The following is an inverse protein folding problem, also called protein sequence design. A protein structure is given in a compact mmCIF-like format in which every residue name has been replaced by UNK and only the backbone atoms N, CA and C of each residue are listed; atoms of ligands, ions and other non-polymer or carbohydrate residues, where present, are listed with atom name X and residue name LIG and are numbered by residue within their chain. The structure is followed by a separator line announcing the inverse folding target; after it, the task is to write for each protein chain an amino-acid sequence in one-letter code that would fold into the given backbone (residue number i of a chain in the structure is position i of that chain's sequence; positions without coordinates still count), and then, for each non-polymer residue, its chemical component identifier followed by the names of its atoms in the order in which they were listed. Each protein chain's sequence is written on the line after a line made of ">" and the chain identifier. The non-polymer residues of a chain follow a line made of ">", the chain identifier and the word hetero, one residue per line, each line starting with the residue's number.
data_IF_648139865114
#
_entry.id   IF_648139865114
#
_cell.length_a   1.000
_cell.length_b   1.000
_cell.length_c   1.000
_cell.angle_alpha   90.00
_cell.angle_beta   90.00
_cell.angle_gamma   90.00
#
_symmetry.space_group_name_H-M   'P 1'
#
loop_
_entity.id
_entity.type
_entity.pdbx_description
1 polymer ?
#
# COMPACT_ATOMS: atom_id res chain seq x y z
N UNK A 1 -16.33 13.19 24.27
CA UNK A 1 -14.69 12.73 23.93
C UNK A 1 -14.90 13.27 21.90
N UNK A 2 -13.92 13.80 22.26
CA UNK A 2 -13.49 14.40 20.41
C UNK A 2 -12.99 12.90 19.73
N UNK A 3 -13.26 12.77 18.82
CA UNK A 3 -13.30 11.74 17.79
C UNK A 3 -11.75 11.83 17.12
N UNK A 4 -10.85 11.10 17.27
CA UNK A 4 -9.32 11.15 16.45
C UNK A 4 -10.08 10.87 14.93
N UNK A 5 -9.14 11.89 14.28
CA UNK A 5 -9.50 11.51 12.72
C UNK A 5 -8.38 10.63 12.44
N UNK A 6 -8.50 9.53 11.23
CA UNK A 6 -7.35 8.84 11.34
C UNK A 6 -7.21 8.88 9.16
N UNK A 7 -6.61 8.99 9.07
CA UNK A 7 -6.32 8.64 7.11
C UNK A 7 -5.94 7.21 6.82
N UNK A 8 -6.40 6.58 6.16
CA UNK A 8 -6.04 5.25 5.16
C UNK A 8 -5.88 5.39 3.61
N UNK A 9 -4.71 4.58 3.62
CA UNK A 9 -4.52 4.12 2.04
C UNK A 9 -6.24 3.42 1.34
N UNK A 10 -6.14 4.09 -0.12
CA UNK A 10 -7.18 4.16 -0.86
C UNK A 10 -6.70 3.13 -1.65
N UNK A 11 -7.08 2.04 -2.09
CA UNK A 11 -6.80 0.74 -3.05
C UNK A 11 -6.30 2.08 -4.66
N UNK A 12 -5.12 1.61 -4.94
CA UNK A 12 -4.79 2.89 -6.44
C UNK A 12 -5.97 1.85 -7.80
N UNK A 13 -7.17 2.31 -7.67
CA UNK A 13 -7.74 2.34 -8.92
C UNK A 13 -7.04 2.57 -10.00
N UNK A 14 -6.19 1.98 -10.43
CA UNK A 14 -5.93 2.14 -12.33
C UNK A 14 -7.12 1.89 -13.14
N UNK A 15 -7.83 3.19 -13.44
CA UNK A 15 -8.82 3.46 -14.09
C UNK A 15 -9.34 2.23 -14.89
N UNK A 16 -10.10 1.35 -15.01
CA UNK A 16 -10.25 0.24 -15.85
C UNK A 16 -11.56 0.98 -16.25
N UNK A 17 -11.16 1.65 -17.60
CA UNK A 17 -12.61 2.58 -18.36
C UNK A 17 -13.65 1.41 -18.29
N UNK A 18 -14.61 1.06 -17.69
CA UNK A 18 -16.15 0.13 -18.23
C UNK A 18 -16.81 1.06 -19.03
N UNK A 19 -16.76 1.34 -20.23
CA UNK A 19 -17.42 1.85 -21.09
C UNK A 19 -18.96 1.13 -21.03
N UNK A 20 -20.37 1.62 -20.21
CA UNK A 20 -21.65 1.19 -20.06
C UNK A 20 -22.27 2.21 -21.16
N UNK A 21 -22.72 1.23 -22.13
CA UNK A 21 -23.61 2.04 -22.79
C UNK A 21 -25.37 2.07 -22.15
N UNK A 22 -26.09 3.40 -22.47
CA UNK A 22 -27.13 3.64 -21.73
C UNK A 22 -28.27 3.18 -22.68
N UNK A 23 -28.74 2.20 -23.14
CA UNK A 23 -30.48 2.00 -23.26
C UNK A 23 -31.08 2.81 -22.67
N UNK A 24 -32.06 3.57 -23.59
CA UNK A 24 -33.02 4.60 -22.92
C UNK A 24 -34.29 3.34 -23.04
N UNK A 25 -35.44 3.68 -22.41
CA UNK A 25 -36.43 4.24 -22.94
C UNK A 25 -37.05 5.46 -22.24
N UNK A 26 -38.19 5.95 -23.19
CA UNK A 26 -38.72 7.22 -22.72
C UNK A 26 -39.64 7.12 -21.88
N UNK A 27 -40.32 8.31 -21.05
CA UNK A 27 -41.33 9.11 -21.31
C UNK A 27 -41.66 10.53 -20.00
N UNK A 28 -42.16 11.28 -20.92
CA UNK A 28 -42.90 11.94 -20.79
C UNK A 28 -42.70 13.79 -19.36
N UNK A 29 -42.36 14.63 -20.09
CA UNK A 29 -42.61 15.80 -19.45
C UNK A 29 -43.24 16.14 -18.41
N UNK A 30 -43.10 16.74 -17.25
CA UNK A 30 -43.35 18.31 -16.78
C UNK A 30 -42.59 18.94 -15.52
N UNK A 31 -42.14 19.73 -15.51
CA UNK A 31 -41.75 20.67 -13.97
C UNK A 31 -41.95 21.88 -14.12
N UNK A 32 -42.60 22.36 -13.16
CA UNK A 32 -41.19 22.82 -12.46
C UNK A 32 -41.55 23.35 -11.09
N UNK A 33 -40.36 23.21 -10.07
CA UNK A 33 -39.93 24.00 -8.68
C UNK A 33 -39.97 23.11 -7.66
N UNK A 34 -39.21 22.37 -7.09
CA UNK A 34 -38.44 22.68 -6.10
C UNK A 34 -37.09 22.48 -5.99
N UNK A 35 -37.19 23.35 -5.12
CA UNK A 35 -35.13 23.64 -5.29
C UNK A 35 -34.70 22.50 -4.37
N UNK A 36 -34.28 21.53 -4.53
CA UNK A 36 -33.33 20.71 -3.90
C UNK A 36 -31.76 21.22 -4.10
N UNK A 37 -31.23 21.16 -3.20
CA UNK A 37 -29.52 21.72 -3.15
C UNK A 37 -28.95 20.42 -3.51
N UNK A 38 -29.13 20.14 -4.49
CA UNK A 38 -28.13 19.12 -4.70
C UNK A 38 -27.01 19.32 -4.22
N UNK A 39 -26.40 18.72 -2.40
CA UNK A 39 -24.96 18.47 -2.18
C UNK A 39 -24.28 17.49 -3.47
N UNK A 40 -23.61 18.48 -4.10
CA UNK A 40 -22.89 17.41 -5.13
C UNK A 40 -21.50 16.85 -3.70
N UNK A 41 -21.68 15.55 -3.28
CA UNK A 41 -20.60 15.44 -2.43
C UNK A 41 -19.87 14.73 -2.79
N UNK A 42 -19.05 16.08 -3.16
CA UNK A 42 -18.03 16.00 -4.43
C UNK A 42 -16.67 14.85 -3.36
N UNK A 43 -16.10 13.20 -3.45
CA UNK A 43 -14.99 12.79 -2.87
C UNK A 43 -14.24 13.99 -2.61
N UNK A 44 -13.11 13.83 -1.58
CA UNK A 44 -12.11 15.44 -1.46
C UNK A 44 -11.50 14.05 -1.34
N UNK A 45 -10.68 14.19 -2.44
CA UNK A 45 -9.18 13.26 -2.35
C UNK A 45 -8.28 13.85 -1.26
N UNK A 46 -7.33 13.07 -0.82
CA UNK A 46 -6.68 13.27 -0.11
C UNK A 46 -5.34 12.19 -0.37
N UNK A 47 -4.14 12.47 -0.06
CA UNK A 47 -3.21 12.18 -0.14
C UNK A 47 -1.73 12.26 1.10
N UNK A 48 -1.24 11.15 0.87
CA UNK A 48 -0.01 11.11 2.12
C UNK A 48 1.10 11.01 0.93
N UNK A 49 2.07 12.29 1.62
CA UNK A 49 3.74 12.28 0.85
C UNK A 49 4.23 11.66 0.88
N UNK A 50 5.10 10.91 0.12
CA UNK A 50 6.09 9.99 0.02
C UNK A 50 7.76 10.24 0.14
N UNK A 51 8.03 11.89 -0.75
CA UNK A 51 9.11 12.84 -0.34
C UNK A 51 8.86 13.63 0.06
N UNK A 52 9.95 14.08 0.07
CA UNK A 52 9.87 16.18 0.92
C UNK A 52 9.89 16.91 -0.56
N UNK A 53 9.28 18.00 -0.18
CA UNK A 53 9.03 19.27 -1.24
C UNK A 53 9.49 20.57 -0.67
N UNK A 54 10.47 21.29 -1.30
CA UNK A 54 10.76 22.23 -1.24
C UNK A 54 10.72 23.42 -2.06
N UNK A 55 9.20 24.32 -2.53
CA UNK A 55 9.12 25.21 -3.41
C UNK A 55 10.62 26.30 -3.39
N UNK A 56 11.25 25.88 -2.80
CA UNK A 56 12.43 27.32 -2.38
C UNK A 56 13.30 26.91 -3.55
N UNK A 57 13.70 25.54 -3.39
CA UNK A 57 15.11 24.65 -4.20
C UNK A 57 14.67 24.35 -5.52
N UNK A 58 12.85 24.72 -6.08
CA UNK A 58 12.68 24.14 -7.50
C UNK A 58 12.42 25.45 -8.28
N UNK A 59 13.48 24.60 -9.47
CA UNK A 59 13.16 26.17 -10.53
C UNK A 59 12.24 26.03 -10.99
N UNK A 60 11.78 24.53 -11.37
CA UNK A 60 10.44 24.52 -12.09
C UNK A 60 9.13 25.41 -11.59
N UNK A 61 8.89 25.41 -10.55
CA UNK A 61 7.90 26.18 -10.39
C UNK A 61 7.57 27.49 -10.49
N UNK A 62 6.10 27.37 -11.05
CA UNK A 62 5.85 29.03 -11.70
C UNK A 62 6.04 30.26 -10.25
N UNK A 63 6.18 29.78 -9.01
CA UNK A 63 5.93 30.68 -8.47
C UNK A 63 6.68 30.22 -7.14
N UNK A 64 7.47 30.67 -6.11
CA UNK A 64 7.84 29.89 -5.31
C UNK A 64 7.50 30.13 -3.99
N UNK A 65 6.79 31.19 -3.93
CA UNK A 65 5.50 31.32 -2.78
C UNK A 65 4.24 30.83 -2.86
N UNK A 66 3.77 30.45 -3.92
CA UNK A 66 2.92 29.69 -4.29
C UNK A 66 3.24 28.35 -3.83
N UNK A 67 4.03 27.88 -4.00
CA UNK A 67 4.22 26.53 -3.62
C UNK A 67 4.11 25.66 -2.43
N UNK A 68 3.56 25.10 -1.98
CA UNK A 68 3.23 23.74 -0.57
C UNK A 68 4.37 23.26 -0.22
N UNK A 69 5.18 23.68 0.76
CA UNK A 69 6.45 22.87 1.47
C UNK A 69 5.76 21.54 1.75
N UNK A 70 6.42 20.51 1.90
CA UNK A 70 5.97 18.85 2.50
C UNK A 70 6.94 18.44 2.91
N UNK A 71 6.85 17.51 4.33
CA UNK A 71 7.37 16.37 4.63
C UNK A 71 7.20 15.40 3.90
N UNK A 72 8.04 13.75 3.85
CA UNK A 72 7.46 12.75 3.81
C UNK A 72 6.37 12.24 4.95
N UNK A 73 5.18 11.80 4.66
CA UNK A 73 4.19 11.49 5.71
C UNK A 73 2.64 12.30 5.88
N UNK A 74 2.94 13.90 5.21
CA UNK A 74 2.37 14.75 5.65
C UNK A 74 0.96 14.32 4.68
N UNK A 75 -0.15 14.73 5.32
CA UNK A 75 -1.34 14.60 4.40
C UNK A 75 -1.62 15.72 3.73
N UNK A 76 -2.07 15.63 2.40
CA UNK A 76 -2.78 16.71 1.41
C UNK A 76 -3.96 16.61 0.87
N UNK A 77 -4.63 17.53 1.21
CA UNK A 77 -6.09 17.70 0.28
C UNK A 77 -5.61 17.81 -0.98
N UNK A 78 -6.31 17.30 -1.72
CA UNK A 78 -6.31 17.78 -3.54
C UNK A 78 -7.41 18.37 -3.99
N UNK A 79 -7.02 19.53 -4.50
CA UNK A 79 -8.13 20.73 -4.87
C UNK A 79 -8.27 20.47 -6.32
N UNK A 80 -7.37 20.01 -7.20
CA UNK A 80 -7.41 20.06 -8.43
C UNK A 80 -5.99 19.56 -8.71
N UNK A 81 -6.80 18.78 -10.04
CA UNK A 81 -5.28 17.56 -10.91
C UNK A 81 -5.31 18.27 -12.22
N UNK A 82 -6.00 19.50 -12.48
CA UNK A 82 -5.90 19.80 -13.80
C UNK A 82 -4.82 20.41 -14.80
N UNK A 83 -3.98 21.06 -14.34
CA UNK A 83 -2.73 20.37 -14.52
C UNK A 83 -2.09 19.33 -14.80
N UNK A 84 -0.90 19.06 -15.41
CA UNK A 84 -0.34 17.81 -15.70
C UNK A 84 0.57 17.87 -14.83
N UNK A 85 1.32 18.47 -14.33
CA UNK A 85 2.85 19.16 -13.46
C UNK A 85 3.01 19.68 -12.13
N UNK A 86 1.55 20.47 -12.44
CA UNK A 86 1.25 21.03 -10.95
C UNK A 86 0.10 20.77 -10.17
N UNK A 87 0.28 20.10 -9.10
CA UNK A 87 -1.45 20.08 -8.63
C UNK A 87 -2.02 21.17 -7.88
N UNK A 88 -2.91 21.19 -7.48
CA UNK A 88 -3.30 22.02 -6.12
C UNK A 88 -3.79 21.20 -4.75
N UNK A 89 -2.81 21.51 -3.94
CA UNK A 89 -3.00 20.60 -3.05
C UNK A 89 -3.15 21.67 -1.75
N UNK A 90 -3.74 21.18 -0.35
CA UNK A 90 -3.62 22.18 1.02
C UNK A 90 -3.64 21.45 2.23
N UNK A 91 -2.29 21.27 2.87
CA UNK A 91 -2.29 20.35 4.08
C UNK A 91 -3.15 20.86 4.97
N UNK A 92 -3.21 19.40 5.80
CA UNK A 92 -4.50 19.21 6.24
C UNK A 92 -4.31 19.39 7.77
N UNK A 93 -2.90 19.53 8.60
CA UNK A 93 -2.62 19.83 9.52
C UNK A 93 -2.10 21.13 9.96
N UNK A 94 -2.59 22.08 8.91
CA UNK A 94 -2.48 23.85 8.98
C UNK A 94 -3.85 24.18 9.22
N UNK A 95 -4.09 24.86 10.37
CA UNK A 95 -5.29 25.17 10.45
C UNK A 95 -6.15 26.54 10.14
N UNK A 96 -4.86 27.14 9.27
CA UNK A 96 -4.49 28.09 8.41
C UNK A 96 -4.29 28.07 7.14
N UNK A 97 -4.17 26.74 6.52
CA UNK A 97 -3.59 26.00 5.26
C UNK A 97 -4.15 27.00 3.91
N UNK A 98 -3.51 27.63 3.58
CA UNK A 98 -4.02 28.45 2.39
C UNK A 98 -3.49 27.17 1.18
N UNK A 99 -4.35 27.12 0.01
CA UNK A 99 -4.15 26.41 -0.80
C UNK A 99 -2.97 26.58 -1.52
N UNK A 100 -2.24 26.02 -2.74
CA UNK A 100 -0.93 26.06 -3.33
C UNK A 100 -0.38 24.71 -3.91
N UNK A 101 0.27 25.40 -4.98
CA UNK A 101 1.04 24.12 -5.83
C UNK A 101 1.98 23.18 -5.22
N UNK A 102 1.78 21.10 -5.61
CA UNK A 102 2.72 20.84 -5.65
C UNK A 102 2.56 20.10 -6.87
N UNK A 103 4.23 19.53 -6.51
CA UNK A 103 4.40 18.66 -7.93
C UNK A 103 3.60 17.64 -8.20
N UNK A 104 3.14 17.24 -9.17
CA UNK A 104 2.01 15.73 -9.78
C UNK A 104 2.73 15.12 -9.81
N UNK A 105 2.48 13.58 -9.60
CA UNK A 105 3.09 12.30 -9.72
C UNK A 105 4.20 12.50 -10.78
N UNK A 106 3.71 12.49 -12.10
CA UNK A 106 4.16 12.20 -13.51
C UNK A 106 5.39 13.43 -13.69
N UNK A 107 5.27 14.72 -12.96
CA UNK A 107 6.56 16.09 -12.75
C UNK A 107 7.29 15.17 -11.35
N UNK A 108 7.48 14.53 -10.68
CA UNK A 108 8.31 14.26 -9.45
C UNK A 108 8.91 12.82 -10.00
N UNK A 109 8.11 11.85 -10.39
CA UNK A 109 8.54 10.75 -11.68
C UNK A 109 9.54 11.35 -12.50
N UNK A 110 9.38 12.11 -13.44
CA UNK A 110 10.35 12.57 -14.10
C UNK A 110 11.78 13.21 -13.40
N UNK A 111 11.70 14.06 -12.33
CA UNK A 111 12.59 14.52 -11.69
C UNK A 111 13.34 13.31 -11.54
N UNK A 112 12.48 12.34 -10.55
CA UNK A 112 13.88 11.06 -9.65
C UNK A 112 14.09 10.37 -11.22
N UNK A 113 13.71 10.04 -12.33
CA UNK A 113 14.48 9.60 -13.70
C UNK A 113 15.76 10.30 -13.97
N UNK A 114 15.48 11.70 -13.94
CA UNK A 114 16.25 12.73 -14.63
C UNK A 114 17.49 12.88 -13.53
N UNK A 115 17.63 12.19 -12.16
CA UNK A 115 18.51 12.47 -11.16
C UNK A 115 19.10 10.86 -11.33
N UNK A 116 18.60 10.02 -11.82
CA UNK A 116 19.16 8.57 -11.80
C UNK A 116 19.49 8.67 -12.83
N UNK A 117 19.59 9.08 -13.95
CA UNK A 117 20.22 9.47 -15.56
C UNK A 117 21.33 10.20 -15.21
N UNK A 118 21.40 11.39 -14.48
CA UNK A 118 22.30 12.13 -14.04
C UNK A 118 23.82 11.45 -13.09
N UNK A 119 23.30 10.81 -12.29
CA UNK A 119 24.21 10.08 -11.00
C UNK A 119 24.95 8.41 -12.49
N UNK A 120 24.22 7.80 -13.06
CA UNK A 120 25.02 6.86 -13.90
C UNK A 120 25.58 7.88 -15.12
N UNK A 121 25.68 8.73 -15.27
CA UNK A 121 26.75 9.36 -16.51
C UNK A 121 27.68 10.34 -15.65
N UNK A 122 27.49 10.20 -14.42
CA UNK A 122 28.69 10.38 -13.16
C UNK A 122 29.44 9.54 -12.95
N UNK A 123 28.75 8.17 -12.74
CA UNK A 123 29.29 7.27 -12.51
C UNK A 123 30.07 6.04 -13.92
N UNK A 124 29.33 6.54 -15.14
CA UNK A 124 30.21 6.10 -16.45
C UNK A 124 31.42 7.20 -16.28
N UNK A 125 31.00 8.43 -16.42
CA UNK A 125 32.39 9.39 -16.56
C UNK A 125 33.04 9.09 -15.11
N UNK A 126 33.06 8.74 -14.33
CA UNK A 126 34.36 8.10 -13.20
C UNK A 126 34.62 6.83 -13.54
N UNK A 127 33.92 6.10 -14.55
CA UNK A 127 34.87 4.58 -15.14
C UNK A 127 34.79 5.14 -16.35
N UNK A 128 36.04 5.90 -16.84
CA UNK A 128 36.66 5.78 -17.77
C UNK A 128 38.26 5.28 -18.04
N UNK A 129 38.00 4.13 -19.07
CA UNK A 129 38.76 3.38 -19.66
C UNK A 129 38.19 3.99 -20.83
N UNK A 130 38.57 4.75 -22.28
CA UNK A 130 38.70 5.15 -23.27
C UNK A 130 38.26 3.99 -24.40
N UNK A 131 36.71 5.01 -24.89
CA UNK A 131 36.68 4.86 -26.02
C UNK A 131 35.00 5.44 -26.80
N UNK A 132 35.64 6.41 -27.66
CA UNK A 132 34.53 7.76 -27.87
C UNK A 132 33.68 7.25 -29.27
N UNK A 133 32.08 7.69 -28.42
CA UNK A 133 31.33 7.41 -29.43
C UNK A 133 30.11 8.72 -29.12
N UNK A 134 29.58 9.55 -30.46
CA UNK A 134 29.16 10.55 -30.60
C UNK A 134 27.51 10.74 -29.55
N UNK A 135 27.73 12.08 -28.69
CA UNK A 135 26.45 12.39 -28.73
C UNK A 135 25.46 12.48 -29.21
N UNK A 136 24.66 11.40 -29.23
CA UNK A 136 22.94 12.04 -30.22
C UNK A 136 22.31 12.30 -28.90
N UNK A 137 22.09 13.76 -29.24
CA UNK A 137 21.02 14.64 -28.38
C UNK A 137 19.72 13.88 -28.47
N UNK A 138 19.01 13.02 -27.59
CA UNK A 138 17.64 12.43 -27.51
C UNK A 138 16.90 13.53 -26.66
N UNK A 139 16.48 14.35 -27.63
CA UNK A 139 15.24 15.24 -27.71
C UNK A 139 13.97 14.27 -27.95
N UNK A 140 13.62 13.05 -27.00
CA UNK A 140 12.74 12.36 -27.03
C UNK A 140 11.66 12.64 -25.69
N UNK A 141 10.91 13.24 -26.16
CA UNK A 141 9.22 13.79 -25.46
C UNK A 141 8.99 12.02 -24.90
N UNK A 142 8.48 12.54 -24.03
CA UNK A 142 8.20 11.14 -22.57
C UNK A 142 7.23 10.16 -23.85
N UNK A 143 7.51 8.97 -24.06
CA UNK A 143 6.74 7.87 -24.20
C UNK A 143 6.10 7.24 -23.26
N UNK A 144 4.55 6.77 -23.63
CA UNK A 144 4.11 6.01 -22.29
C UNK A 144 4.82 4.82 -22.65
N UNK A 145 5.84 4.26 -23.36
CA UNK A 145 6.20 3.26 -23.22
C UNK A 145 7.58 2.51 -22.21
N UNK A 146 7.44 3.15 -21.63
CA UNK A 146 8.73 3.03 -20.77
C UNK A 146 8.14 2.45 -19.48
N UNK A 147 7.07 2.13 -19.49
CA UNK A 147 6.27 1.91 -17.82
C UNK A 147 6.66 0.19 -17.60
N UNK A 148 7.81 -0.44 -17.84
CA UNK A 148 8.39 -1.70 -17.58
C UNK A 148 9.59 -1.43 -16.44
N UNK A 149 10.28 0.03 -17.73
CA UNK A 149 11.03 0.37 -16.70
C UNK A 149 10.95 1.09 -15.46
N UNK A 150 9.77 1.85 -15.06
CA UNK A 150 9.19 2.45 -14.33
C UNK A 150 8.84 1.64 -13.13
N UNK A 151 7.98 0.80 -13.37
CA UNK A 151 7.26 -0.50 -12.72
C UNK A 151 8.97 -0.86 -11.93
N UNK A 152 9.88 -0.77 -11.96
CA UNK A 152 11.41 -1.22 -11.45
C UNK A 152 11.58 -0.72 -10.96
N UNK A 153 11.46 0.74 -10.67
CA UNK A 153 12.23 2.23 -10.14
C UNK A 153 10.84 2.12 -9.13
N UNK A 154 9.85 1.70 -8.47
CA UNK A 154 9.12 1.69 -7.39
C UNK A 154 8.83 3.17 -6.75
N UNK A 155 8.48 3.97 -8.20
CA UNK A 155 8.33 5.41 -7.75
C UNK A 155 7.13 5.72 -6.73
N UNK A 156 8.13 6.27 -5.67
CA UNK A 156 7.37 7.19 -4.09
C UNK A 156 6.88 8.45 -4.81
N UNK A 157 5.51 9.04 -5.29
CA UNK A 157 4.94 9.90 -5.34
C UNK A 157 4.08 10.23 -4.12
N UNK A 158 3.25 10.03 -4.17
CA UNK A 158 1.77 10.30 -3.30
C UNK A 158 1.07 8.69 -2.90
N UNK A 159 0.98 8.36 -2.03
CA UNK A 159 0.02 7.30 -1.62
C UNK A 159 -1.46 8.10 -1.25
N UNK A 160 -2.65 7.48 -2.13
CA UNK A 160 -3.83 8.24 -1.76
C UNK A 160 -4.42 7.50 -0.39
N UNK A 161 -5.28 9.06 0.30
CA UNK A 161 -6.07 8.73 1.27
C UNK A 161 -7.17 8.94 1.43
N UNK A 162 -7.94 8.42 2.63
CA UNK A 162 -9.27 8.41 2.89
C UNK A 162 -9.21 8.98 4.71
N UNK A 163 -10.20 10.23 4.87
CA UNK A 163 -10.26 10.47 6.34
C UNK A 163 -11.11 9.86 6.66
N UNK A 164 -11.12 9.22 8.07
CA UNK A 164 -11.94 8.66 8.61
C UNK A 164 -12.18 8.85 10.22
N UNK A 165 -13.88 9.19 10.68
CA UNK A 165 -14.09 9.79 11.76
C UNK A 165 -13.89 8.83 12.43
N UNK A 166 -13.83 7.50 12.81
CA UNK A 166 -13.57 6.37 13.81
C UNK A 166 -12.73 5.18 13.30
N UNK A 167 -11.46 5.00 13.99
CA UNK A 167 -10.83 3.68 12.71
C UNK A 167 -10.65 2.90 13.87
N UNK A 168 -11.20 1.47 13.49
CA UNK A 168 -10.67 0.20 14.14
C UNK A 168 -9.82 -0.77 13.00
N UNK A 169 -8.26 -0.91 13.33
CA UNK A 169 -7.82 -1.94 13.00
C UNK A 169 -8.56 -2.99 12.88
N UNK A 170 -8.87 -3.81 11.70
CA UNK A 170 -9.13 -5.27 11.08
C UNK A 170 -8.29 -5.87 11.10
N UNK A 171 -7.64 -6.11 10.80
CA UNK A 171 -6.10 -6.98 11.34
C UNK A 171 -4.61 -6.58 11.55
N UNK A 172 -3.79 -7.35 12.19
CA UNK A 172 -3.11 -7.45 12.82
C UNK A 172 -1.81 -8.66 11.46
N UNK A 173 -0.83 -7.59 10.88
CA UNK A 173 0.16 -8.74 10.21
C UNK A 173 1.53 -8.53 10.67
N UNK A 174 1.84 -9.72 11.31
CA UNK A 174 3.10 -9.93 11.73
C UNK A 174 4.30 -10.20 10.75
N UNK A 175 5.18 -9.39 10.53
CA UNK A 175 6.07 -9.54 9.97
C UNK A 175 7.90 -9.89 10.39
N UNK A 176 8.66 -10.37 9.38
CA UNK A 176 9.88 -10.96 10.36
C UNK A 176 10.48 -12.32 10.06
N UNK A 177 11.78 -11.91 10.10
CA UNK A 177 12.79 -13.49 9.62
C UNK A 177 11.88 -15.00 10.67
N UNK A 178 12.14 -15.94 9.65
CA UNK A 178 11.86 -17.17 10.02
C UNK A 178 12.65 -17.39 11.26
N UNK A 179 11.68 -18.33 12.31
CA UNK A 179 12.11 -18.03 13.85
C UNK A 179 12.14 -17.40 14.66
N UNK A 180 11.67 -16.32 14.36
CA UNK A 180 11.28 -15.02 15.43
C UNK A 180 10.47 -14.59 16.20
N UNK A 181 9.92 -15.50 16.38
CA UNK A 181 8.52 -16.06 17.30
C UNK A 181 7.13 -15.38 16.72
N UNK A 182 6.99 -15.25 15.41
CA UNK A 182 5.76 -14.64 14.93
C UNK A 182 4.52 -15.63 15.28
N UNK A 183 4.70 -16.94 14.76
CA UNK A 183 3.88 -18.05 15.32
C UNK A 183 3.82 -18.04 17.00
N UNK A 184 4.67 -17.90 17.31
CA UNK A 184 4.62 -18.33 19.02
C UNK A 184 3.42 -16.86 19.31
N UNK A 185 4.00 -15.64 19.24
CA UNK A 185 2.91 -14.19 19.54
C UNK A 185 1.58 -14.59 18.67
N UNK A 186 1.31 -15.46 17.58
CA UNK A 186 -0.48 -15.82 17.13
C UNK A 186 -0.80 -16.31 17.87
N UNK A 187 0.53 -17.61 18.19
CA UNK A 187 -0.82 -18.37 19.23
C UNK A 187 -1.58 -17.97 20.44
N UNK A 188 0.02 -17.24 20.93
CA UNK A 188 -0.56 -16.98 22.50
C UNK A 188 -1.61 -15.49 22.74
N UNK A 189 -2.00 -14.67 21.48
CA UNK A 189 -2.62 -13.97 21.28
C UNK A 189 -4.36 -14.72 21.29
N UNK A 190 -4.29 -15.19 20.63
CA UNK A 190 -5.05 -16.09 20.11
C UNK A 190 -5.71 -17.18 21.49
N UNK A 191 -5.04 -17.66 21.88
CA UNK A 191 -4.86 -18.50 23.40
C UNK A 191 -5.39 -17.44 24.37
N UNK A 192 -4.80 -16.17 24.56
CA UNK A 192 -5.54 -15.11 25.87
C UNK A 192 -6.39 -14.83 25.23
N UNK A 193 -6.60 -14.17 24.16
CA UNK A 193 -7.91 -13.49 23.89
C UNK A 193 -8.96 -13.98 22.67
N UNK A 194 -9.54 -15.01 23.03
CA UNK A 194 -10.29 -15.68 21.56
C UNK A 194 -11.18 -15.13 21.08
N UNK A 195 -11.97 -14.04 22.18
CA UNK A 195 -13.00 -13.41 21.33
C UNK A 195 -12.54 -12.36 20.69
N UNK A 196 -11.34 -12.00 20.90
CA UNK A 196 -10.87 -10.26 19.91
C UNK A 196 -9.64 -10.93 18.51
N UNK A 197 -9.11 -12.13 18.56
CA UNK A 197 -8.42 -12.29 17.35
C UNK A 197 -8.80 -13.39 17.14
N UNK A 198 -8.35 -13.93 15.74
CA UNK A 198 -8.36 -14.98 15.22
C UNK A 198 -7.77 -15.19 13.50
N UNK A 199 -7.12 -16.70 13.39
CA UNK A 199 -6.54 -17.19 12.67
C UNK A 199 -6.60 -17.29 11.34
N UNK A 200 -7.13 -17.16 10.30
CA UNK A 200 -7.71 -17.31 8.90
C UNK A 200 -7.12 -19.00 8.73
N UNK A 201 -8.14 -19.39 8.71
CA UNK A 201 -7.84 -21.16 8.19
C UNK A 201 -7.65 -21.24 6.59
N UNK A 202 -6.17 -21.86 6.66
CA UNK A 202 -5.46 -22.15 5.00
C UNK A 202 -6.44 -23.07 4.56
N UNK A 203 -6.62 -22.72 3.56
CA UNK A 203 -6.91 -24.39 2.31
C UNK A 203 -5.63 -25.01 1.65
N UNK A 204 -5.99 -26.28 1.18
CA UNK A 204 -5.36 -27.34 0.67
C UNK A 204 -5.84 -28.06 -0.16
N UNK A 205 -4.84 -28.25 -1.16
CA UNK A 205 -4.90 -29.70 -2.11
C UNK A 205 -4.46 -30.72 -1.40
N UNK A 206 -4.49 -30.63 -0.94
CA UNK A 206 -3.86 -32.34 -0.11
C UNK A 206 -4.96 -32.67 0.68
N UNK A 207 -5.52 -34.11 0.14
CA UNK A 207 -6.99 -35.06 0.80
C UNK A 207 -6.29 -34.45 2.46
N UNK A 208 -7.42 -34.89 3.09
CA UNK A 208 -7.80 -34.99 4.61
C UNK A 208 -7.48 -35.29 5.23
N UNK A 209 -6.70 -36.33 6.13
CA UNK A 209 -6.41 -37.48 6.76
C UNK A 209 -7.74 -37.84 7.74
N UNK A 210 -7.48 -38.87 8.00
CA UNK A 210 -8.89 -39.91 8.50
C UNK A 210 -9.15 -39.17 10.04
N UNK A 211 -8.67 -38.18 10.76
CA UNK A 211 -8.96 -37.53 12.18
C UNK A 211 -9.21 -35.98 11.52
N UNK A 212 -9.19 -35.42 10.10
CA UNK A 212 -9.11 -34.07 9.74
C UNK A 212 -10.07 -33.55 9.47
N UNK A 213 -10.82 -32.63 9.77
CA UNK A 213 -12.13 -32.16 9.83
C UNK A 213 -12.01 -30.74 8.91
N UNK A 214 -12.61 -30.82 7.39
CA UNK A 214 -13.03 -29.60 6.76
C UNK A 214 -13.27 -28.18 7.46
N UNK A 215 -12.50 -27.32 7.37
CA UNK A 215 -12.84 -26.02 7.99
C UNK A 215 -12.54 -25.91 9.58
N UNK A 216 -11.85 -26.47 9.89
CA UNK A 216 -10.95 -26.71 11.68
C UNK A 216 -9.74 -26.61 11.29
N UNK A 217 -8.90 -27.13 10.78
CA UNK A 217 -6.88 -27.23 10.67
C UNK A 217 -6.94 -26.42 8.98
N UNK A 218 -7.89 -27.17 8.13
CA UNK A 218 -7.59 -26.48 6.49
C UNK A 218 -8.78 -26.79 6.04
N UNK A 219 -8.98 -25.66 4.87
CA UNK A 219 -10.77 -25.87 4.16
C UNK A 219 -9.63 -26.86 3.48
N UNK A 220 -10.26 -27.72 2.87
CA UNK A 220 -9.50 -28.77 1.67
C UNK A 220 -10.38 -28.75 0.47
N UNK A 221 -9.83 -28.54 -0.79
CA UNK A 221 -10.32 -27.80 -1.75
C UNK A 221 -9.18 -28.58 -2.97
N UNK A 222 -10.29 -28.59 -4.25
CA UNK A 222 -9.66 -29.29 -5.52
C UNK A 222 -8.41 -28.94 -5.72
N UNK A 223 -7.58 -29.32 -6.72
CA UNK A 223 -6.19 -28.48 -7.21
C UNK A 223 -7.19 -27.30 -8.50
N UNK A 224 -8.01 -28.47 -9.27
CA UNK A 224 -8.59 -27.52 -10.17
C UNK A 224 -9.40 -25.91 -9.58
N UNK A 225 -10.46 -26.06 -8.75
CA UNK A 225 -10.65 -25.09 -7.91
C UNK A 225 -9.88 -24.03 -7.19
N UNK A 226 -8.72 -24.41 -6.75
CA UNK A 226 -7.47 -23.63 -6.28
C UNK A 226 -7.30 -22.85 -6.99
N UNK A 227 -6.61 -23.69 -8.46
CA UNK A 227 -6.19 -22.97 -9.58
C UNK A 227 -6.86 -21.67 -10.22
N UNK A 228 -8.70 -22.21 -10.36
CA UNK A 228 -9.33 -21.31 -10.54
C UNK A 228 -9.22 -19.82 -9.49
N UNK A 229 -9.53 -20.25 -8.53
CA UNK A 229 -9.80 -19.05 -7.50
C UNK A 229 -8.77 -18.24 -7.76
N UNK A 230 -6.98 -19.05 -7.61
CA UNK A 230 -5.92 -18.04 -7.56
C UNK A 230 -5.91 -17.29 -9.28
N UNK A 231 -6.47 -17.74 -10.32
CA UNK A 231 -6.13 -16.87 -11.52
C UNK A 231 -7.33 -15.78 -11.30
N UNK A 232 -8.50 -15.90 -10.17
CA UNK A 232 -9.37 -14.95 -10.16
C UNK A 232 -9.05 -13.53 -8.84
N UNK A 233 -7.48 -14.14 -8.37
CA UNK A 233 -6.83 -13.20 -6.94
C UNK A 233 -7.66 -12.99 -5.58
N UNK A 234 -8.11 -14.17 -5.82
CA UNK A 234 -8.98 -14.57 -4.21
C UNK A 234 -8.26 -15.37 -3.31
N UNK A 235 -6.76 -15.63 -3.83
CA UNK A 235 -5.89 -15.67 -2.60
C UNK A 235 -4.79 -14.84 -1.98
N UNK A 236 -4.69 -14.54 -1.08
CA UNK A 236 -3.04 -13.30 -0.35
C UNK A 236 -2.42 -13.54 -0.77
N UNK A 237 -1.74 -15.17 -0.13
CA UNK A 237 -0.70 -16.00 -0.77
C UNK A 237 -0.97 -17.65 -0.99
N UNK A 238 -0.08 -17.88 -1.73
CA UNK A 238 -0.11 -19.35 -1.71
C UNK A 238 1.01 -19.72 -2.01
N UNK A 239 1.51 -21.03 -1.63
CA UNK A 239 2.48 -22.20 -2.40
C UNK A 239 2.30 -23.45 -2.41
N UNK A 240 3.39 -23.97 -2.73
CA UNK A 240 3.24 -25.82 -2.81
C UNK A 240 3.99 -26.18 -1.56
N UNK A 241 3.64 -27.59 -1.18
CA UNK A 241 4.46 -28.15 -0.24
C UNK A 241 4.16 -29.56 -0.28
N UNK A 242 5.29 -30.71 -0.25
CA UNK A 242 5.19 -31.60 -0.40
C UNK A 242 3.62 -32.39 -1.46
N UNK A 243 3.86 -32.06 -2.96
CA UNK A 243 3.18 -32.19 -3.93
C UNK A 243 1.49 -31.62 -3.88
N UNK A 244 1.19 -31.22 -2.32
CA UNK A 244 0.17 -30.32 -2.60
C UNK A 244 0.29 -28.42 -2.61
N UNK A 245 -0.38 -27.70 -2.63
CA UNK A 245 -0.95 -26.50 -2.72
C UNK A 245 -1.57 -26.05 -1.48
N UNK A 246 -1.24 -24.77 -0.60
CA UNK A 246 -1.76 -24.36 0.06
C UNK A 246 -1.83 -23.51 0.12
N UNK A 247 -2.53 -21.89 0.98
CA UNK A 247 -3.02 -20.66 0.46
C UNK A 247 -4.09 -20.24 1.71
N UNK A 248 -3.78 -18.98 1.60
CA UNK A 248 -4.61 -18.24 2.68
C UNK A 248 -5.92 -18.06 1.18
N UNK A 249 -7.32 -17.99 1.62
CA UNK A 249 -8.25 -16.85 0.92
C UNK A 249 -8.25 -15.24 1.13
N UNK A 250 -8.72 -14.94 1.01
CA UNK A 250 -9.10 -13.31 1.13
C UNK A 250 -10.42 -13.17 2.01
N UNK A 251 -11.43 -14.00 1.20
CA UNK A 251 -12.38 -14.61 2.08
C UNK A 251 -12.76 -15.00 3.31
N UNK A 252 -11.14 -16.04 4.08
CA UNK A 252 -11.27 -16.38 5.31
C UNK A 252 -11.06 -15.15 6.16
N UNK A 253 -10.50 -14.38 5.86
CA UNK A 253 -10.22 -13.21 6.33
C UNK A 253 -11.26 -12.11 6.64
N UNK A 254 -11.86 -11.93 5.37
CA UNK A 254 -12.92 -11.34 5.33
C UNK A 254 -14.08 -11.63 6.36
N UNK A 255 -14.55 -13.11 6.62
CA UNK A 255 -15.22 -13.52 7.74
C UNK A 255 -14.95 -13.34 9.16
N UNK A 256 -13.99 -13.71 9.42
CA UNK A 256 -13.41 -13.12 10.56
C UNK A 256 -13.55 -11.78 11.06
N UNK A 257 -13.31 -10.86 9.71
CA UNK A 257 -14.15 -9.17 10.35
C UNK A 257 -15.42 -9.16 10.69
N UNK A 258 -15.73 -9.92 9.51
CA UNK A 258 -17.75 -9.77 10.01
C UNK A 258 -17.87 -10.67 11.25
N UNK A 259 -17.51 -11.42 12.25
CA UNK A 259 -17.14 -11.30 13.13
C UNK A 259 -17.25 -10.51 14.06
N UNK A 260 -16.82 -9.38 13.85
CA UNK A 260 -15.54 -8.64 14.55
C UNK A 260 -14.84 -8.58 15.49
N UNK A 261 -14.56 -10.05 14.79
CA UNK A 261 -12.70 -10.08 15.47
C UNK A 261 -11.34 -9.58 14.72
N UNK A 262 -10.13 -9.62 15.24
CA UNK A 262 -8.89 -8.99 14.69
C UNK A 262 -8.43 -9.91 13.76
N UNK A 263 -8.05 -10.58 12.76
CA UNK A 263 -7.42 -11.41 11.64
C UNK A 263 -6.16 -11.06 12.31
N UNK A 264 -5.32 -12.25 12.94
CA UNK A 264 -3.62 -12.16 13.09
C UNK A 264 -3.65 -12.90 11.70
N UNK A 265 -2.23 -12.29 11.02
CA UNK A 265 -1.93 -12.97 9.60
C UNK A 265 -0.50 -12.88 10.16
N UNK A 266 0.16 -14.41 9.83
CA UNK A 266 1.77 -14.76 10.08
C UNK A 266 2.15 -14.47 8.63
N UNK A 267 2.01 -13.73 7.59
CA UNK A 267 2.75 -13.69 6.44
C UNK A 267 3.52 -13.25 5.56
N UNK A 268 4.26 -13.13 4.63
CA UNK A 268 5.54 -12.59 4.17
C UNK A 268 5.11 -11.13 3.69
N UNK A 269 6.07 -10.54 3.58
CA UNK A 269 5.85 -8.85 3.14
C UNK A 269 5.08 -8.57 1.75
N UNK A 270 5.50 -9.53 0.86
CA UNK A 270 4.56 -9.22 -0.57
C UNK A 270 3.09 -9.09 0.03
N UNK A 271 2.71 -10.03 0.80
CA UNK A 271 0.96 -10.04 1.08
C UNK A 271 0.64 -8.62 0.90
N UNK A 272 1.03 -7.52 1.67
CA UNK A 272 0.83 -6.05 1.95
C UNK A 272 0.27 -5.58 0.98
N UNK A 273 0.99 -5.71 -0.33
CA UNK A 273 0.45 -5.18 -1.31
C UNK A 273 -0.89 -5.53 -1.48
N UNK A 274 -1.66 -6.55 -1.10
CA UNK A 274 -2.99 -6.68 -1.43
C UNK A 274 -3.55 -6.63 0.18
N UNK A 275 -3.26 -6.33 1.43
CA UNK A 275 -3.38 -5.86 2.49
C UNK A 275 -4.10 -4.23 3.20
N UNK A 276 -2.68 -3.42 1.87
CA UNK A 276 -2.90 -2.31 2.37
C UNK A 276 -4.13 -1.28 1.70
N UNK A 277 -4.89 -2.33 2.32
CA UNK A 277 -6.46 -1.33 1.67
C UNK A 277 -7.88 -0.85 2.92
N UNK A 278 -8.59 -0.21 2.90
CA UNK A 278 -9.23 0.39 4.13
C UNK A 278 -10.16 -0.94 4.28
N UNK A 279 -10.24 -2.36 3.66
CA UNK A 279 -11.33 -3.24 3.89
C UNK A 279 -10.45 -3.99 5.07
N UNK A 280 -8.85 -3.92 5.03
CA UNK A 280 -8.32 -5.07 5.74
C UNK A 280 -8.06 -3.82 6.86
N UNK A 281 -7.61 -2.92 6.57
CA UNK A 281 -7.06 -2.05 7.84
C UNK A 281 -6.25 -2.45 8.58
N UNK A 282 -4.78 -2.95 7.87
CA UNK A 282 -3.89 -3.81 8.78
C UNK A 282 -3.27 -3.41 9.62
N UNK A 283 -3.02 -3.79 10.48
CA UNK A 283 -1.99 -2.99 11.54
C UNK A 283 -0.51 -4.21 11.57
N UNK A 284 0.29 -3.14 11.00
CA UNK A 284 1.77 -4.15 9.91
C UNK A 284 2.62 -4.14 11.64
N UNK A 285 3.42 -5.55 12.55
CA UNK A 285 4.21 -5.15 13.11
C UNK A 285 5.35 -6.22 12.69
N UNK A 286 6.72 -5.68 12.39
CA UNK A 286 7.77 -6.10 12.39
C UNK A 286 8.67 -6.59 13.65
N UNK A 287 8.73 -7.98 13.47
CA UNK A 287 9.53 -8.62 14.99
C UNK A 287 10.82 -8.88 14.33
N UNK A 288 11.69 -8.38 14.98
CA UNK A 288 13.22 -8.09 14.45
C UNK A 288 13.60 -9.54 15.51
N UNK A 289 15.12 -9.73 14.93
CA UNK A 289 15.75 -11.05 15.13
C UNK A 289 16.46 -10.70 16.45
N UNK A 290 16.50 -10.77 17.58
CA UNK A 290 17.51 -10.53 18.50
C UNK A 290 19.04 -9.73 17.97
N UNK A 291 19.49 -9.17 18.71
CA UNK A 291 21.08 -8.72 18.42
C UNK A 291 22.10 -9.71 19.18
N UNK A 292 22.26 -10.73 18.36
CA UNK A 292 23.69 -11.31 19.41
C UNK A 292 24.51 -10.74 19.13
N UNK A 293 24.90 -9.79 20.44
CA UNK A 293 26.28 -9.60 21.04
C UNK A 293 27.36 -10.54 21.04
N UNK A 294 28.10 -10.29 20.71
CA UNK A 294 28.92 -11.76 21.03
C UNK A 294 30.12 -11.03 22.33
N UNK A 295 29.90 -12.03 23.09
CA UNK A 295 30.79 -11.34 24.78
C UNK A 295 29.82 -11.42 26.28
N UNK A 296 28.45 -11.25 26.29
CA UNK A 296 27.83 -11.39 27.22
C UNK A 296 26.98 -12.93 27.65
N UNK A 297 27.99 -13.70 28.51
CA UNK A 297 27.97 -14.69 29.00
C UNK A 297 26.06 -14.73 29.87
N UNK A 298 25.12 -15.65 29.44
CA UNK A 298 23.79 -16.17 29.97
C UNK A 298 23.21 -14.96 30.95
N UNK A 299 22.74 -14.47 30.17
CA UNK A 299 21.51 -14.04 30.02
C UNK A 299 20.27 -13.96 28.91
N UNK A 300 19.78 -14.36 28.14
CA UNK A 300 18.77 -14.00 27.27
C UNK A 300 17.78 -13.04 27.89
N UNK A 301 18.29 -11.11 28.01
CA UNK A 301 17.66 -10.66 27.72
C UNK A 301 16.64 -10.19 26.67
N UNK A 302 15.42 -10.58 26.68
CA UNK A 302 14.57 -10.38 25.47
C UNK A 302 14.07 -8.72 25.78
N UNK A 303 15.33 -8.04 25.45
CA UNK A 303 15.09 -6.55 25.63
C UNK A 303 15.63 -6.15 24.16
N UNK A 304 14.41 -6.06 23.26
CA UNK A 304 14.57 -5.39 21.85
C UNK A 304 13.24 -6.17 20.81
N UNK A 305 12.66 -6.25 21.62
CA UNK A 305 11.24 -5.81 20.56
C UNK A 305 11.29 -4.54 19.88
N UNK A 306 12.42 -4.37 18.60
CA UNK A 306 11.67 -3.45 18.41
C UNK A 306 10.56 -3.12 16.89
N UNK A 307 8.93 -3.06 17.72
CA UNK A 307 7.97 -2.56 17.19
C UNK A 307 7.99 -1.46 16.00
N UNK A 308 8.63 -1.73 14.50
CA UNK A 308 8.85 -0.17 13.97
C UNK A 308 7.11 -0.24 13.33
N UNK A 309 6.58 1.14 14.36
CA UNK A 309 5.39 1.70 13.36
C UNK A 309 5.76 1.97 12.19
N UNK A 310 5.24 1.97 11.07
CA UNK A 310 4.72 2.33 9.83
C UNK A 310 5.89 2.65 9.13
N UNK A 311 6.92 1.19 8.82
CA UNK A 311 7.89 1.61 8.18
C UNK A 311 7.45 1.10 6.11
N UNK A 312 7.87 2.14 5.83
CA UNK A 312 7.70 2.11 4.18
C UNK A 312 7.66 0.92 3.60
N UNK A 313 7.04 0.40 3.14
CA UNK A 313 6.95 -1.28 2.34
C UNK A 313 7.85 -1.48 1.56
N UNK A 314 8.81 -0.87 1.33
CA UNK A 314 10.00 -1.04 0.11
C UNK A 314 11.51 -1.22 1.79
N UNK A 315 11.09 -0.44 2.84
CA UNK A 315 12.34 -0.83 3.82
C UNK A 315 11.85 -1.81 4.46
N UNK A 316 10.90 -2.67 4.71
CA UNK A 316 10.70 -4.07 4.83
C UNK A 316 11.20 -5.11 3.89
N UNK A 317 10.85 -4.76 2.40
CA UNK A 317 11.77 -5.56 1.29
C UNK A 317 12.56 -5.36 1.49
N UNK A 318 13.70 -4.45 1.61
CA UNK A 318 15.09 -4.10 1.68
C UNK A 318 15.93 -5.17 2.52
N UNK A 319 14.80 -5.35 3.47
CA UNK A 319 15.29 -6.49 4.88
C UNK A 319 15.29 -7.35 4.89
N UNK A 320 14.74 -8.08 3.86
CA UNK A 320 14.50 -9.51 3.18
C UNK A 320 15.17 -9.58 2.11
#
# INVERSE_FOLDING_TARGET
>A
MRGSITFKIVPSYRTQSSSCERDSPSTSRQSPANGHSSTNNSVSIYVRAQFEYDPAKDDLIPCKEAGIRFRVGDIIQIISKDDHNWWQGKLENSKNGTAGLIPSPELQEWRVACIAMEKTKQEQQASCTWFGKKKKQYKDKYLAKHNAVFDQLDLVTYEEVVKLPAFKRKTLVLLGAHGVGRRHIKNTLITKHPDRFAYPIPHTTRPPKKDEENGKNYYFVSHDQMMQDISNNEYLEYGSHEDAMYGTKLETIRKIHEQGLIAILDVEPQALKVLRTAEFAPFVVFIAAPTITPGINEVWHLTNLIIFWDLHYQDLIKKF
#
